data_IF_882501221216
#
_entry.id   IF_882501221216
#
_cell.length_a   1.000
_cell.length_b   1.000
_cell.length_c   1.000
_cell.angle_alpha   90.00
_cell.angle_beta   90.00
_cell.angle_gamma   90.00
#
_symmetry.space_group_name_H-M   'P 1'
#
loop_
_entity.id
_entity.type
_entity.pdbx_description
1 polymer ?
#
# COMPACT_ATOMS: atom_id res chain seq x y z
N UNK A 1 -10.63 1.79 10.71
CA UNK A 1 -12.04 2.45 11.91
C UNK A 1 -11.63 3.79 12.51
N UNK A 2 -12.90 5.15 12.44
CA UNK A 2 -12.57 6.19 12.78
C UNK A 2 -12.99 6.47 14.10
N UNK A 3 -11.97 7.07 14.97
CA UNK A 3 -12.38 7.53 16.17
C UNK A 3 -11.96 8.94 16.45
N UNK A 4 -13.17 9.71 17.21
CA UNK A 4 -12.74 11.05 17.76
C UNK A 4 -13.01 11.44 19.44
N UNK A 5 -12.09 12.64 19.35
CA UNK A 5 -12.10 12.84 20.84
C UNK A 5 -12.97 14.16 21.37
N UNK A 6 -14.07 14.56 21.86
CA UNK A 6 -14.64 16.02 21.70
C UNK A 6 -15.04 16.79 20.61
N UNK A 7 -14.81 15.65 19.26
CA UNK A 7 -15.62 15.47 17.81
C UNK A 7 -16.97 15.19 17.23
N UNK A 8 -17.81 15.78 17.21
CA UNK A 8 -19.07 15.44 16.45
C UNK A 8 -19.01 14.05 15.29
N UNK A 9 -18.41 14.77 14.35
CA UNK A 9 -17.63 13.63 12.99
C UNK A 9 -16.32 13.60 12.96
N UNK A 10 -15.28 12.55 13.50
CA UNK A 10 -14.08 11.80 12.94
C UNK A 10 -14.04 11.55 12.30
N UNK A 11 -14.01 13.22 10.48
CA UNK A 11 -13.52 12.46 9.41
C UNK A 11 -12.72 12.71 9.34
N UNK A 12 -11.40 11.86 8.78
CA UNK A 12 -10.11 12.42 8.91
C UNK A 12 -9.97 13.04 7.00
N UNK A 13 -9.15 13.98 7.30
CA UNK A 13 -8.85 14.77 5.73
C UNK A 13 -7.38 14.34 5.62
N UNK A 14 -6.96 14.48 4.18
CA UNK A 14 -5.94 14.87 3.13
C UNK A 14 -4.75 15.15 4.70
N UNK A 15 -3.80 14.00 4.14
CA UNK A 15 -3.35 13.11 4.01
C UNK A 15 -3.77 11.72 4.63
N UNK A 16 -4.72 11.80 5.98
CA UNK A 16 -4.96 10.80 6.37
C UNK A 16 -5.79 9.50 6.05
N UNK A 17 -6.11 8.51 6.03
CA UNK A 17 -6.81 7.69 5.68
C UNK A 17 -8.55 7.49 6.08
N UNK A 18 -9.29 7.20 5.24
CA UNK A 18 -10.76 6.80 5.49
C UNK A 18 -11.33 5.67 5.26
N UNK A 19 -11.80 5.11 6.57
CA UNK A 19 -12.09 3.81 6.89
C UNK A 19 -12.50 3.09 7.72
N UNK A 20 -13.24 2.07 7.45
CA UNK A 20 -14.01 1.40 9.07
C UNK A 20 -13.30 -0.18 9.49
N UNK A 21 -13.75 -0.42 10.20
CA UNK A 21 -13.52 -1.57 11.24
C UNK A 21 -14.56 -2.48 10.84
N UNK A 22 -14.49 -3.83 10.92
CA UNK A 22 -15.45 -4.99 10.95
C UNK A 22 -16.45 -4.63 9.52
N UNK A 23 -17.73 -4.27 10.02
CA UNK A 23 -18.78 -4.48 8.92
C UNK A 23 -19.38 -3.20 8.30
N UNK A 24 -17.91 -2.46 9.04
CA UNK A 24 -18.13 -0.65 8.65
C UNK A 24 -16.96 -0.58 7.36
N UNK A 25 -16.02 -1.36 7.02
CA UNK A 25 -15.42 -1.71 5.63
C UNK A 25 -15.86 -3.19 4.92
N UNK A 26 -15.07 -2.96 3.63
CA UNK A 26 -15.00 -4.14 2.97
C UNK A 26 -13.93 -4.06 1.84
N UNK A 27 -13.52 -5.20 1.54
CA UNK A 27 -12.19 -5.04 0.94
C UNK A 27 -11.05 -4.39 1.81
N UNK A 28 -9.80 -4.08 0.58
CA UNK A 28 -8.86 -4.14 1.01
C UNK A 28 -7.60 -2.64 1.24
N UNK A 29 -7.62 -1.74 2.01
CA UNK A 29 -7.15 -0.47 1.39
C UNK A 29 -8.15 0.45 2.19
N UNK A 30 -7.95 1.43 2.42
CA UNK A 30 -8.72 2.88 2.64
C UNK A 30 -9.10 3.78 1.38
N UNK A 31 -9.76 4.21 1.88
CA UNK A 31 -10.28 5.19 0.67
C UNK A 31 -9.23 6.37 0.11
N UNK A 32 -8.62 6.83 1.10
CA UNK A 32 -8.10 8.35 1.08
C UNK A 32 -6.46 8.00 1.65
N UNK A 33 -5.44 8.59 1.49
CA UNK A 33 -4.39 8.42 2.18
C UNK A 33 -3.38 7.42 1.42
N UNK A 34 -2.49 7.09 1.99
CA UNK A 34 -1.16 6.00 1.39
C UNK A 34 -1.88 4.91 0.98
N UNK A 35 -3.12 4.00 1.81
CA UNK A 35 -3.58 2.75 1.70
C UNK A 35 -4.21 2.73 -0.07
N UNK A 36 -5.08 4.04 -0.09
CA UNK A 36 -5.47 4.06 -1.44
C UNK A 36 -4.36 4.14 -2.45
N UNK A 37 -3.18 4.24 -3.06
CA UNK A 37 -2.09 4.36 -3.53
C UNK A 37 -2.04 2.75 -3.56
N UNK A 38 -2.03 2.15 -2.88
CA UNK A 38 -1.85 0.11 -3.07
C UNK A 38 -2.39 -0.05 -3.64
N UNK A 39 -3.75 0.66 -3.33
CA UNK A 39 -4.90 -0.23 -4.02
C UNK A 39 -4.58 0.04 -6.03
N UNK A 40 -4.40 1.28 -6.63
CA UNK A 40 -4.02 1.71 -7.34
C UNK A 40 -2.90 1.23 -8.22
N UNK A 41 -1.91 0.30 -7.60
CA UNK A 41 -0.96 0.20 -7.59
C UNK A 41 -0.43 -1.10 -7.72
N UNK A 42 0.81 -1.50 -8.46
CA UNK A 42 1.17 -3.11 -7.78
C UNK A 42 2.83 -2.82 -8.04
N UNK A 43 2.96 -3.54 -6.25
CA UNK A 43 4.24 -3.86 -6.33
C UNK A 43 4.77 -4.53 -6.91
N UNK A 44 5.96 -4.22 -7.77
CA UNK A 44 7.03 -5.18 -8.28
C UNK A 44 8.24 -5.61 -7.80
N UNK A 45 8.39 -6.27 -7.73
CA UNK A 45 10.18 -6.87 -7.52
C UNK A 45 10.89 -6.96 -8.79
N UNK A 46 12.02 -6.37 -8.67
CA UNK A 46 12.92 -7.08 -9.59
C UNK A 46 14.52 -7.15 -9.46
N UNK A 47 14.97 -8.79 -9.75
CA UNK A 47 16.08 -9.23 -9.40
C UNK A 47 16.86 -9.04 -10.33
N UNK A 48 17.73 -8.63 -11.01
CA UNK A 48 18.79 -8.31 -11.82
C UNK A 48 20.01 -8.55 -11.54
N UNK A 49 20.98 -9.77 -12.01
CA UNK A 49 22.01 -10.35 -12.01
C UNK A 49 22.39 -9.85 -13.59
N UNK A 50 24.13 -8.82 -13.21
CA UNK A 50 24.91 -8.88 -14.29
C UNK A 50 26.12 -9.82 -14.42
N UNK A 51 26.23 -11.01 -15.60
CA UNK A 51 27.42 -11.19 -15.66
C UNK A 51 28.00 -10.55 -17.13
N UNK A 52 29.27 -10.24 -17.11
CA UNK A 52 30.23 -10.30 -18.05
C UNK A 52 29.94 -11.43 -19.24
N UNK A 53 30.13 -10.96 -20.53
CA UNK A 53 29.63 -11.84 -21.56
C UNK A 53 30.29 -12.72 -21.63
N UNK A 54 32.04 -12.66 -21.19
CA UNK A 54 33.15 -13.46 -21.44
C UNK A 54 33.41 -14.30 -20.10
N UNK A 55 32.56 -14.88 -19.12
CA UNK A 55 32.40 -15.76 -18.14
C UNK A 55 31.59 -16.33 -18.19
N UNK A 56 31.20 -17.61 -19.27
CA UNK A 56 30.64 -19.19 -18.91
C UNK A 56 30.95 -20.00 -18.46
N UNK A 57 30.53 -19.61 -16.78
CA UNK A 57 31.01 -20.79 -15.90
C UNK A 57 29.32 -21.73 -15.25
N UNK A 58 29.20 -22.63 -14.83
CA UNK A 58 28.31 -23.47 -14.40
C UNK A 58 27.17 -22.33 -13.38
N UNK A 59 27.46 -21.70 -12.84
CA UNK A 59 26.82 -20.30 -12.11
C UNK A 59 26.45 -19.51 -13.11
N UNK A 60 26.11 -19.32 -14.23
CA UNK A 60 25.81 -18.56 -15.18
C UNK A 60 24.73 -19.23 -16.42
#
# INVERSE_FOLDING_TARGET
GMCGVNIGVPVPREPFPFGGWNASSFGQGDLTGHGSFDFWSRTKKITTKWSDKNRSNWMS
#
